data_IF_462290344988
#
_entry.id   IF_462290344988
#
_cell.length_a   1.000
_cell.length_b   1.000
_cell.length_c   1.000
_cell.angle_alpha   90.00
_cell.angle_beta   90.00
_cell.angle_gamma   90.00
#
_symmetry.space_group_name_H-M   'P 1'
#
loop_
_entity.id
_entity.type
_entity.pdbx_description
1 polymer ?
#
# COMPACT_ATOMS: atom_id res chain seq x y z
N UNK A 1 -6.42 20.34 2.52
CA UNK A 1 -7.29 18.83 3.45
C UNK A 1 -8.21 18.64 3.76
N UNK A 2 -8.82 18.07 2.85
CA UNK A 2 -10.43 17.54 3.12
C UNK A 2 -10.62 16.30 2.60
N UNK A 3 -9.55 15.35 1.48
CA UNK A 3 -10.03 14.00 1.19
C UNK A 3 -8.99 13.36 1.83
N UNK A 4 -7.93 13.43 2.63
CA UNK A 4 -7.84 12.58 3.87
C UNK A 4 -8.57 12.19 4.34
N UNK A 5 -10.18 12.41 4.67
CA UNK A 5 -11.11 11.99 6.01
C UNK A 5 -11.90 11.80 5.23
N UNK A 6 -12.02 11.28 3.68
CA UNK A 6 -12.59 10.85 3.08
C UNK A 6 -12.30 9.34 2.71
N UNK A 7 -11.48 8.38 3.63
CA UNK A 7 -10.79 7.09 3.53
C UNK A 7 -10.55 6.46 2.09
N UNK A 8 -10.41 7.97 1.23
CA UNK A 8 -9.76 7.11 0.08
C UNK A 8 -8.71 6.32 -0.21
N UNK A 9 -7.69 6.77 0.80
CA UNK A 9 -6.04 6.04 1.18
C UNK A 9 -6.68 4.60 1.60
N UNK A 10 -7.40 4.46 2.49
CA UNK A 10 -7.84 3.21 3.23
C UNK A 10 -8.03 2.55 2.48
N UNK A 11 -9.42 2.67 2.10
CA UNK A 11 -10.38 1.92 0.62
C UNK A 11 -9.27 1.37 -0.45
N UNK A 12 -8.29 2.57 -1.36
CA UNK A 12 -7.40 2.08 -1.89
C UNK A 12 -6.02 0.83 -1.79
N UNK A 13 -5.82 0.74 -0.40
CA UNK A 13 -5.16 -0.10 0.37
C UNK A 13 -5.98 -1.31 0.39
N UNK A 14 -6.80 -1.11 0.83
CA UNK A 14 -7.80 -2.37 1.42
C UNK A 14 -8.38 -3.04 0.16
N UNK A 15 -8.58 -2.61 -0.98
CA UNK A 15 -8.72 -3.19 -2.16
C UNK A 15 -7.44 -3.62 -3.32
N UNK A 16 -6.80 -3.01 -3.18
CA UNK A 16 -5.62 -3.42 -3.37
C UNK A 16 -4.99 -5.01 -2.98
N UNK A 17 -4.90 -5.02 -1.54
CA UNK A 17 -4.74 -6.52 -0.52
C UNK A 17 -5.95 -7.26 -0.45
N UNK A 18 -7.34 -7.31 -1.35
CA UNK A 18 -8.02 -8.07 -1.58
C UNK A 18 -7.77 -8.38 -2.82
N UNK A 19 -7.44 -7.72 -3.85
CA UNK A 19 -7.35 -7.93 -5.26
C UNK A 19 -6.13 -8.92 -5.22
N UNK A 20 -4.99 -8.96 -4.32
CA UNK A 20 -3.89 -9.20 -4.53
C UNK A 20 -4.15 -11.06 -4.18
N UNK A 21 -5.24 -11.18 -2.67
CA UNK A 21 -5.75 -12.14 -2.41
C UNK A 21 -6.21 -12.73 -3.70
N UNK A 22 -7.01 -12.06 -4.09
CA UNK A 22 -7.96 -13.51 -4.86
C UNK A 22 -7.59 -13.55 -6.29
N UNK A 23 -6.20 -12.64 -6.85
CA UNK A 23 -5.99 -12.92 -7.85
C UNK A 23 -4.67 -13.79 -8.13
N UNK A 24 -4.25 -14.18 -6.81
CA UNK A 24 -2.80 -14.90 -6.49
C UNK A 24 -2.95 -15.81 -5.42
N UNK A 25 -2.02 -17.06 -4.86
CA UNK A 25 -2.06 -17.31 -4.34
C UNK A 25 -1.61 -16.47 -2.87
N UNK A 26 -1.42 -17.27 -1.49
CA UNK A 26 -1.18 -16.69 -0.27
C UNK A 26 0.41 -16.22 -0.23
N UNK A 27 1.26 -17.06 -0.92
CA UNK A 27 2.62 -16.56 -1.29
C UNK A 27 2.85 -15.15 -1.36
N UNK A 28 1.40 -14.49 -2.00
CA UNK A 28 2.01 -13.07 -2.68
C UNK A 28 2.02 -12.44 -1.28
N UNK A 29 0.69 -12.61 -0.49
CA UNK A 29 0.96 -11.66 0.67
C UNK A 29 2.05 -11.72 1.71
N UNK A 30 2.47 -12.70 1.92
CA UNK A 30 3.60 -13.44 2.51
C UNK A 30 5.13 -12.37 1.87
N UNK A 31 4.81 -12.23 0.45
CA UNK A 31 5.94 -11.43 0.01
C UNK A 31 5.73 -9.85 0.14
N UNK A 32 4.21 -9.25 0.18
CA UNK A 32 4.15 -8.12 0.22
C UNK A 32 4.53 -7.84 1.15
N UNK A 33 4.12 -8.34 2.66
CA UNK A 33 4.73 -8.47 4.35
C UNK A 33 6.15 -8.21 4.61
N UNK A 34 6.74 -8.90 4.10
CA UNK A 34 7.96 -8.87 3.62
C UNK A 34 8.97 -8.03 3.01
N UNK A 35 8.41 -7.31 2.13
CA UNK A 35 8.81 -6.06 1.69
C UNK A 35 8.48 -4.78 2.40
N UNK A 36 7.20 -4.74 2.99
CA UNK A 36 6.76 -3.99 3.88
C UNK A 36 7.53 -3.37 5.27
N UNK A 37 8.21 -5.00 5.26
CA UNK A 37 9.21 -5.27 6.96
C UNK A 37 10.56 -4.67 6.72
N UNK A 38 10.99 -4.95 5.30
CA UNK A 38 11.98 -4.43 4.78
C UNK A 38 12.44 -2.93 4.14
N UNK A 39 11.51 -2.33 4.22
CA UNK A 39 11.63 -0.84 4.31
C UNK A 39 12.26 0.09 5.00
N UNK A 40 13.29 0.33 4.65
CA UNK A 40 14.12 1.01 5.70
C UNK A 40 13.51 2.19 6.22
N UNK A 41 13.56 1.96 7.73
CA UNK A 41 12.72 2.59 8.73
C UNK A 41 12.39 4.08 8.65
N UNK A 42 11.32 4.25 7.81
CA UNK A 42 10.73 5.76 7.82
C UNK A 42 10.22 6.32 8.92
N UNK A 43 10.82 7.34 9.14
CA UNK A 43 10.25 7.59 10.20
C UNK A 43 9.02 7.84 10.77
N UNK A 44 8.61 8.13 10.08
CA UNK A 44 6.57 8.77 9.57
C UNK A 44 5.97 6.88 9.42
N UNK A 45 6.92 6.20 9.34
CA UNK A 45 5.71 4.82 9.29
C UNK A 45 5.63 3.72 10.33
N UNK A 46 4.72 3.58 10.73
CA UNK A 46 4.40 2.57 12.06
C UNK A 46 4.65 1.56 11.41
N UNK A 47 5.41 0.23 12.35
CA UNK A 47 5.61 -1.18 12.03
C UNK A 47 4.66 -1.69 12.35
N UNK A 48 4.08 -2.23 11.22
CA UNK A 48 3.24 -3.12 10.99
C UNK A 48 3.71 -4.79 11.45
N UNK A 49 3.55 -4.68 12.89
CA UNK A 49 4.33 -5.90 13.48
C UNK A 49 3.55 -7.49 13.25
N UNK A 50 2.24 -7.07 12.09
CA UNK A 50 1.15 -8.17 12.17
C UNK A 50 0.71 -7.73 10.25
N UNK A 51 1.96 -7.25 9.28
CA UNK A 51 1.85 -7.01 8.04
C UNK A 51 0.17 -6.16 8.05
N UNK A 52 0.30 -6.11 6.41
CA UNK A 52 -1.02 -5.81 6.05
C UNK A 52 -2.24 -5.75 7.17
N UNK A 53 -2.43 -6.95 7.58
CA UNK A 53 -3.82 -7.41 8.33
C UNK A 53 -3.87 -5.75 9.41
N UNK A 54 -2.38 -5.58 9.66
CA UNK A 54 -3.07 -4.65 11.07
C UNK A 54 -3.07 -2.73 10.47
N UNK A 55 -3.08 -2.98 9.11
CA UNK A 55 -3.93 -1.49 8.87
C UNK A 55 -5.15 -0.78 8.93
N UNK A 56 -5.78 -1.67 9.43
CA UNK A 56 -7.34 -1.14 10.29
C UNK A 56 -6.77 -0.01 11.16
N UNK A 57 -5.74 0.19 11.80
CA UNK A 57 -5.41 1.11 12.75
C UNK A 57 -4.67 2.02 12.81
N UNK A 58 -4.43 2.53 11.68
CA UNK A 58 -3.68 3.81 11.30
C UNK A 58 -3.98 4.65 11.01
N UNK A 59 -3.73 6.11 11.24
CA UNK A 59 -3.93 7.93 11.09
C UNK A 59 -4.21 7.68 9.49
N UNK A 60 -5.10 9.16 9.30
CA UNK A 60 -4.79 9.39 7.60
C UNK A 60 -3.80 9.67 7.33
N UNK A 61 -2.56 10.29 8.05
CA UNK A 61 -1.55 10.78 7.45
C UNK A 61 -0.37 9.95 7.58
N UNK A 62 -0.93 8.78 8.52
CA UNK A 62 0.25 7.28 8.30
C UNK A 62 -0.36 6.35 7.31
N UNK A 63 -1.74 6.89 6.75
CA UNK A 63 -2.10 5.88 5.29
C UNK A 63 -1.35 7.19 4.14
N UNK A 64 -1.37 8.35 4.00
CA UNK A 64 -0.21 9.03 3.10
C UNK A 64 0.87 8.49 2.95
N UNK A 65 1.60 8.44 4.16
CA UNK A 65 2.81 7.65 3.98
C UNK A 65 3.14 6.09 3.49
N UNK A 66 2.13 5.56 3.70
CA UNK A 66 2.22 4.48 3.25
C UNK A 66 2.10 4.17 1.37
N UNK A 67 1.24 4.77 1.56
CA UNK A 67 1.06 5.21 -0.26
C UNK A 67 1.89 5.48 -0.68
N UNK A 68 2.93 6.15 -0.15
CA UNK A 68 4.45 6.37 -0.85
C UNK A 68 4.98 5.00 -1.26
N UNK A 69 4.92 4.73 -0.05
CA UNK A 69 5.69 3.27 0.05
C UNK A 69 5.12 2.39 -0.31
N UNK A 70 4.14 1.66 -0.55
CA UNK A 70 3.49 1.03 -2.06
C UNK A 70 3.54 1.04 -3.36
N UNK A 71 4.45 1.86 -3.66
CA UNK A 71 4.82 1.32 -4.73
C UNK A 71 6.23 1.38 -5.20
N UNK A 72 6.68 1.19 -4.13
CA UNK A 72 7.96 -0.05 -3.59
C UNK A 72 7.61 -1.48 -3.16
N UNK A 73 6.29 -1.66 -2.83
CA UNK A 73 5.93 -2.75 -1.89
C UNK A 73 5.86 -3.79 -3.42
N UNK A 74 4.77 -2.94 -4.37
CA UNK A 74 4.28 -3.45 -5.64
C UNK A 74 4.99 -3.84 -6.54
N UNK A 75 5.84 -2.52 -6.74
CA UNK A 75 7.24 -2.55 -7.69
C UNK A 75 7.88 -4.33 -8.19
N UNK A 76 8.22 -4.98 -8.99
CA UNK A 76 9.14 -5.91 -9.21
C UNK A 76 8.38 -7.31 -8.83
N UNK A 77 6.69 -6.88 -8.40
CA UNK A 77 5.82 -7.94 -8.20
C UNK A 77 5.74 -8.40 -9.94
N UNK A 78 6.53 -9.29 -10.10
CA UNK A 78 6.65 -9.89 -11.83
C UNK A 78 5.25 -10.83 -12.31
N UNK A 79 3.78 -10.04 -11.82
CA UNK A 79 2.95 -10.19 -12.07
C UNK A 79 2.32 -9.57 -12.67
N UNK A 80 1.33 -9.42 -14.01
CA UNK A 80 0.33 -9.20 -14.14
C UNK A 80 -0.24 -7.72 -14.96
N UNK A 81 -0.05 -7.72 -15.85
CA UNK A 81 -0.76 -6.32 -16.57
C UNK A 81 -1.77 -5.46 -15.77
N UNK A 82 -2.70 -6.35 -14.52
CA UNK A 82 -3.49 -5.35 -13.85
C UNK A 82 -2.60 -4.78 -12.70
N UNK A 83 -1.52 -5.04 -12.33
CA UNK A 83 -0.44 -4.64 -11.59
C UNK A 83 -0.10 -3.37 -11.78
N UNK A 84 0.19 -3.37 -12.95
CA UNK A 84 0.80 -2.46 -13.85
C UNK A 84 0.18 -1.26 -13.62
N UNK A 85 -1.21 -1.45 -13.97
CA UNK A 85 -2.25 -0.72 -13.94
C UNK A 85 -2.49 -0.07 -12.44
N UNK A 86 -2.39 -0.71 -11.45
CA UNK A 86 -2.29 -0.36 -9.62
C UNK A 86 -1.03 -0.04 -9.64
N UNK A 87 0.19 0.41 -9.94
CA UNK A 87 1.12 0.92 -10.15
C UNK A 87 0.97 2.13 -10.60
N UNK A 88 0.59 2.47 -11.56
CA UNK A 88 0.00 3.78 -12.19
C UNK A 88 -0.82 4.79 -11.46
N UNK A 89 -1.83 3.69 -10.59
CA UNK A 89 -2.81 4.93 -9.86
C UNK A 89 -2.36 5.04 -8.59
N UNK A 90 -1.54 4.33 -7.80
CA UNK A 90 -0.74 4.73 -6.86
C UNK A 90 0.43 5.65 -7.16
N UNK A 91 0.34 6.23 -8.19
CA UNK A 91 2.01 7.11 -9.31
C UNK A 91 0.90 8.40 -9.10
N UNK A 92 -0.21 8.14 -9.39
CA UNK A 92 -1.22 9.46 -9.96
C UNK A 92 -1.79 9.76 -9.04
N UNK A 93 -1.97 9.41 -8.13
CA UNK A 93 -2.37 9.96 -6.48
C UNK A 93 -1.25 10.36 -5.71
N UNK A 94 -0.10 9.61 -5.42
CA UNK A 94 0.98 10.30 -5.13
C UNK A 94 1.35 11.54 -5.32
N UNK A 95 1.31 11.70 -6.79
CA UNK A 95 1.60 12.94 -7.63
C UNK A 95 0.01 14.29 -6.64
N UNK A 96 -1.31 13.65 -6.99
CA UNK A 96 -2.21 14.27 -6.27
C UNK A 96 -2.16 14.85 -5.02
N UNK A 97 -1.49 14.29 -4.44
CA UNK A 97 -1.13 14.58 -2.86
C UNK A 97 0.26 14.85 -2.39
N UNK A 98 1.13 15.54 -3.50
CA UNK A 98 2.32 16.09 -2.88
C UNK A 98 1.86 17.60 -2.84
N UNK A 99 1.85 17.46 -1.35
CA UNK A 99 2.10 19.33 -1.31
C UNK A 99 3.45 19.34 -0.56
#
# INVERSE_FOLDING_TARGET
MHHLDLGLFKYQITFTYNLLKELHEASILDKLDKRLANIPRFLELKIFKNGIQSLFRITANEYCNLMKVMIFVLDNLDISETLNKMLNLYKVWNNMYII
#
